data_IF_643795805420
#
_entry.id   IF_643795805420
#
_cell.length_a   1.000
_cell.length_b   1.000
_cell.length_c   1.000
_cell.angle_alpha   90.00
_cell.angle_beta   90.00
_cell.angle_gamma   90.00
#
_symmetry.space_group_name_H-M   'P 1'
#
loop_
_entity.id
_entity.type
_entity.pdbx_description
1 polymer ?
#
# COMPACT_ATOMS: atom_id res chain seq x y z
N UNK A 1 -7.31 -17.36 -11.51
CA UNK A 1 -7.08 -16.89 -10.30
C UNK A 1 -8.15 -16.40 -9.00
N UNK A 2 -8.02 -17.14 -7.78
CA UNK A 2 -8.84 -16.57 -6.40
C UNK A 2 -9.29 -15.53 -6.55
N UNK A 3 -10.46 -15.12 -6.31
CA UNK A 3 -11.32 -13.99 -6.11
C UNK A 3 -11.41 -13.51 -4.70
N UNK A 4 -10.94 -12.06 -4.56
CA UNK A 4 -11.02 -12.05 -3.20
C UNK A 4 -12.25 -11.33 -2.78
N UNK A 5 -13.19 -11.57 -1.79
CA UNK A 5 -14.72 -11.06 -2.09
C UNK A 5 -14.43 -10.17 -0.82
N UNK A 6 -14.43 -8.87 -0.89
CA UNK A 6 -14.87 -7.98 0.03
C UNK A 6 -16.56 -7.59 0.26
N UNK A 7 -16.62 -7.63 1.84
CA UNK A 7 -17.84 -7.81 2.69
C UNK A 7 -18.75 -6.18 1.97
N UNK A 8 -18.61 -5.80 0.69
CA UNK A 8 -19.66 -5.01 0.23
C UNK A 8 -20.65 -4.67 -0.63
N UNK A 9 -19.73 -5.87 -1.88
CA UNK A 9 -20.34 -6.15 -3.26
C UNK A 9 -19.42 -7.04 -3.95
N UNK A 10 -20.13 -7.65 -5.38
CA UNK A 10 -19.10 -8.33 -6.17
C UNK A 10 -18.63 -7.10 -7.03
N UNK A 11 -17.77 -6.74 -6.35
CA UNK A 11 -16.33 -5.70 -7.45
C UNK A 11 -15.27 -7.07 -7.69
N UNK A 12 -15.23 -6.63 -9.14
CA UNK A 12 -13.90 -7.39 -9.54
C UNK A 12 -13.00 -6.72 -9.22
N UNK A 13 -11.74 -7.32 -8.34
CA UNK A 13 -10.78 -6.89 -7.79
C UNK A 13 -9.64 -7.56 -8.57
N UNK A 14 -8.66 -6.99 -9.16
CA UNK A 14 -7.22 -7.51 -9.47
C UNK A 14 -6.58 -7.40 -8.48
N UNK A 15 -5.80 -8.59 -8.42
CA UNK A 15 -4.18 -8.67 -7.51
C UNK A 15 -3.32 -7.38 -8.40
N UNK A 16 -2.90 -6.24 -7.98
CA UNK A 16 -2.16 -5.53 -8.95
C UNK A 16 -0.76 -5.62 -8.24
N UNK A 17 -0.60 -4.56 -6.72
CA UNK A 17 0.55 -5.23 -6.44
C UNK A 17 0.93 -6.45 -5.45
N UNK A 18 2.78 -6.77 -5.94
CA UNK A 18 2.51 -8.27 -4.93
C UNK A 18 3.88 -7.54 -4.38
N UNK A 19 4.18 -8.56 -3.03
CA UNK A 19 5.34 -8.63 -2.45
C UNK A 19 5.43 -9.86 -1.62
N UNK A 20 6.73 -10.99 -2.08
CA UNK A 20 6.53 -11.98 -1.44
C UNK A 20 7.34 -11.72 -0.07
N UNK A 21 6.55 -12.78 0.97
CA UNK A 21 7.48 -12.70 2.34
C UNK A 21 8.83 -13.15 2.20
N UNK A 22 9.80 -13.34 2.65
CA UNK A 22 11.14 -13.66 2.78
C UNK A 22 10.83 -15.36 2.52
N UNK A 23 9.82 -16.14 3.17
CA UNK A 23 9.34 -17.48 3.74
C UNK A 23 9.26 -18.03 1.88
N UNK A 24 9.00 -17.47 1.31
CA UNK A 24 8.04 -17.73 0.30
C UNK A 24 6.79 -18.68 0.06
N UNK A 25 6.16 -18.60 1.43
CA UNK A 25 4.69 -19.00 1.58
C UNK A 25 3.78 -17.75 1.27
N UNK A 26 3.66 -16.88 1.64
CA UNK A 26 2.91 -15.68 1.83
C UNK A 26 3.55 -14.73 0.63
N UNK A 27 2.34 -14.32 -0.03
CA UNK A 27 2.62 -12.76 -0.78
C UNK A 27 1.45 -12.15 -0.50
N UNK A 28 2.08 -10.57 -0.06
CA UNK A 28 0.78 -9.68 0.11
C UNK A 28 0.72 -8.87 -0.75
N UNK A 29 -0.54 -9.03 -1.25
CA UNK A 29 -1.24 -8.51 -2.52
C UNK A 29 -1.98 -7.50 -2.11
N UNK A 30 -1.68 -6.15 -3.30
CA UNK A 30 -3.20 -5.11 -3.25
C UNK A 30 -3.90 -5.69 -4.02
N UNK A 31 -5.58 -5.37 -3.68
CA UNK A 31 -6.36 -5.54 -4.63
C UNK A 31 -7.82 -4.42 -4.82
N UNK A 32 -7.18 -4.31 -6.30
CA UNK A 32 -7.48 -2.96 -6.81
C UNK A 32 -9.10 -3.05 -7.30
N UNK A 33 -10.08 -2.08 -7.14
CA UNK A 33 -11.08 -1.87 -8.58
C UNK A 33 -10.49 -0.57 -8.97
N UNK A 34 -9.54 -1.13 -10.05
CA UNK A 34 -9.18 0.40 -11.40
C UNK A 34 -10.36 0.06 -11.93
N UNK A 35 -10.40 2.02 -12.41
CA UNK A 35 -10.54 2.00 -13.89
C UNK A 35 -10.48 3.12 -14.62
N UNK A 36 -10.29 2.83 -15.54
CA UNK A 36 -9.67 3.65 -16.84
C UNK A 36 -11.06 4.68 -17.10
N UNK A 37 -10.53 5.99 -17.00
CA UNK A 37 -11.32 7.23 -17.55
C UNK A 37 -10.67 8.00 -17.98
N UNK A 38 -11.60 8.56 -19.50
CA UNK A 38 -10.95 9.47 -20.77
C UNK A 38 -11.46 10.50 -20.54
N UNK A 39 -10.69 11.16 -20.35
CA UNK A 39 -11.21 12.62 -20.48
C UNK A 39 -12.43 13.50 -19.36
N UNK A 40 -12.75 12.85 -18.84
CA UNK A 40 -13.15 12.92 -17.21
C UNK A 40 -13.58 14.07 -16.31
N UNK A 41 -11.56 13.91 -16.21
CA UNK A 41 -11.64 15.30 -15.00
C UNK A 41 -11.42 16.64 -15.80
N UNK A 42 -9.88 16.25 -17.34
CA UNK A 42 -9.04 16.76 -17.82
C UNK A 42 -9.40 16.37 -19.30
N UNK A 43 -9.85 17.12 -20.16
CA UNK A 43 -9.44 16.99 -21.41
C UNK A 43 -8.43 16.45 -22.13
N UNK A 44 -7.45 16.52 -21.67
CA UNK A 44 -5.90 15.99 -22.49
C UNK A 44 -5.40 14.89 -21.12
N UNK A 45 -6.51 14.18 -20.20
CA UNK A 45 -5.79 12.90 -20.03
C UNK A 45 -6.42 11.75 -19.35
N UNK A 46 -5.75 10.80 -19.89
CA UNK A 46 -6.67 9.54 -19.42
C UNK A 46 -6.35 8.80 -18.20
N UNK A 47 -6.89 9.02 -17.05
CA UNK A 47 -7.00 8.47 -15.97
C UNK A 47 -7.04 7.13 -15.66
N UNK A 48 -6.15 6.53 -14.71
CA UNK A 48 -6.39 5.35 -13.95
C UNK A 48 -6.04 5.54 -13.02
N UNK A 49 -7.39 5.34 -11.85
CA UNK A 49 -7.79 5.47 -10.79
C UNK A 49 -8.17 4.38 -10.24
N UNK A 50 -7.93 4.37 -8.43
CA UNK A 50 -8.44 3.05 -8.02
C UNK A 50 -9.50 3.39 -7.35
N UNK A 51 -10.69 2.91 -7.46
CA UNK A 51 -12.09 3.29 -6.74
C UNK A 51 -12.38 2.76 -5.33
N UNK A 52 -11.13 1.48 -5.11
CA UNK A 52 -10.97 0.87 -3.66
C UNK A 52 -10.18 0.23 -3.92
N UNK A 53 -9.10 0.03 -2.42
CA UNK A 53 -7.82 -0.71 -2.90
C UNK A 53 -7.90 -1.35 -1.25
N UNK A 54 -7.21 -2.64 -1.33
CA UNK A 54 -7.31 -2.97 0.23
C UNK A 54 -5.79 -3.94 -0.59
N UNK A 55 -5.18 -4.35 1.20
CA UNK A 55 -4.23 -5.06 1.39
C UNK A 55 -4.20 -6.45 1.88
N UNK A 56 -4.05 -7.78 1.21
CA UNK A 56 -4.19 -8.60 1.96
C UNK A 56 -3.21 -9.90 2.15
N UNK A 57 -2.80 -10.65 2.52
CA UNK A 57 -1.90 -11.72 2.89
C UNK A 57 -2.23 -13.07 1.92
N UNK A 58 -2.16 -13.81 0.60
CA UNK A 58 -2.32 -14.79 0.47
C UNK A 58 -1.26 -15.51 0.61
N UNK A 59 -1.55 -17.33 1.28
CA UNK A 59 -1.28 -18.23 1.71
C UNK A 59 -0.99 -19.26 0.04
N UNK A 60 0.02 -19.24 -0.59
CA UNK A 60 0.05 -19.85 -2.19
C UNK A 60 0.17 -21.62 -1.48
N UNK A 61 0.29 -22.17 -0.39
CA UNK A 61 0.10 -24.07 -0.23
C UNK A 61 -1.22 -24.04 0.60
N UNK A 62 -1.65 -23.08 1.48
CA UNK A 62 -3.22 -23.68 1.79
C UNK A 62 -3.91 -23.00 0.89
N UNK A 63 -3.93 -21.96 -0.42
CA UNK A 63 -4.58 -21.17 -1.29
C UNK A 63 -5.60 -20.54 -0.24
N UNK A 64 -5.12 -19.50 0.82
CA UNK A 64 -6.69 -18.73 1.86
C UNK A 64 -5.97 -17.27 1.52
N UNK A 65 -6.60 -16.10 1.92
CA UNK A 65 -6.33 -15.30 2.01
C UNK A 65 -6.57 -14.69 3.23
N UNK A 66 -5.52 -14.11 4.22
CA UNK A 66 -5.76 -13.29 5.58
C UNK A 66 -5.81 -11.47 5.61
N UNK A 67 -6.61 -11.30 5.91
CA UNK A 67 -6.54 -9.66 6.27
C UNK A 67 -6.88 -8.92 7.83
N UNK A 68 -6.71 -8.04 7.73
CA UNK A 68 -7.49 -7.48 8.87
C UNK A 68 -7.96 -5.62 8.91
N UNK A 69 -9.40 -5.65 9.84
CA UNK A 69 -10.01 -4.32 8.87
C UNK A 69 -9.40 -3.22 8.76
N UNK A 70 -7.76 -3.25 9.75
CA UNK A 70 -6.30 -2.02 9.12
C UNK A 70 -6.26 -2.35 7.70
N UNK A 71 -6.04 -2.69 7.16
CA UNK A 71 -5.62 -2.90 5.68
C UNK A 71 -7.23 -3.39 4.50
N UNK A 72 -7.92 -3.69 5.61
CA UNK A 72 -9.40 -3.99 4.86
C UNK A 72 -10.36 -3.47 5.19
N UNK A 73 -10.65 -2.05 4.37
CA UNK A 73 -11.67 -1.71 5.20
C UNK A 73 -12.57 -0.82 3.79
N UNK A 74 -13.44 0.31 4.40
CA UNK A 74 -14.07 1.37 3.07
C UNK A 74 -13.51 2.89 3.53
N UNK A 75 -12.77 3.14 4.84
CA UNK A 75 -12.31 4.01 5.55
C UNK A 75 -10.80 4.70 4.45
N UNK A 76 -9.84 4.03 3.97
CA UNK A 76 -8.86 3.74 3.55
C UNK A 76 -8.61 3.28 2.46
N UNK A 77 -7.69 3.95 1.21
CA UNK A 77 -7.00 3.09 0.31
C UNK A 77 -5.51 2.54 0.58
N UNK A 78 -5.33 0.86 0.98
CA UNK A 78 -4.39 0.63 0.79
C UNK A 78 -3.66 0.05 -0.34
N UNK A 79 -2.46 0.24 -0.55
CA UNK A 79 -1.52 -0.17 -1.76
C UNK A 79 0.05 -0.11 -1.65
N UNK A 80 0.90 -0.54 -2.40
CA UNK A 80 2.13 -1.31 -2.66
C UNK A 80 2.78 -1.73 -1.44
N UNK A 81 2.03 -2.84 -1.65
CA UNK A 81 2.70 -3.66 -0.04
C UNK A 81 4.34 -4.00 -0.64
N UNK A 82 4.91 -3.97 0.77
CA UNK A 82 6.50 -4.47 0.79
C UNK A 82 7.07 -5.17 2.23
N UNK A 83 7.01 -6.66 2.11
CA UNK A 83 7.66 -7.43 3.89
C UNK A 83 9.53 -6.55 3.55
N UNK A 84 9.66 -6.74 5.31
CA UNK A 84 11.09 -6.36 5.44
C UNK A 84 11.78 -7.88 5.42
N UNK A 85 13.12 -7.86 4.87
CA UNK A 85 13.70 -9.00 4.90
C UNK A 85 13.93 -10.11 6.08
N UNK A 86 13.29 -9.89 7.43
CA UNK A 86 13.09 -10.42 8.30
C UNK A 86 11.58 -10.79 8.33
N UNK A 87 10.96 -10.74 7.86
CA UNK A 87 9.60 -11.08 7.37
C UNK A 87 8.39 -10.40 8.29
N UNK A 88 9.02 -9.87 9.40
CA UNK A 88 8.03 -9.12 10.32
C UNK A 88 7.67 -8.15 10.56
N UNK A 89 7.80 -7.58 9.63
CA UNK A 89 6.95 -5.82 8.97
C UNK A 89 6.51 -6.15 7.82
N UNK A 90 5.53 -5.59 7.36
CA UNK A 90 4.26 -5.52 6.05
C UNK A 90 4.44 -3.66 5.98
N UNK A 91 5.36 -2.90 5.56
CA UNK A 91 4.87 -1.71 4.91
C UNK A 91 4.08 -1.42 3.49
N UNK A 92 3.70 -0.53 3.47
CA UNK A 92 2.16 -0.01 2.42
C UNK A 92 2.27 1.63 2.66
N UNK A 93 1.61 1.54 1.35
CA UNK A 93 0.67 3.32 1.33
C UNK A 93 -0.65 3.23 1.68
N UNK A 94 -0.68 4.10 2.22
CA UNK A 94 -2.33 4.05 2.79
C UNK A 94 -2.93 6.03 2.48
N UNK A 95 -3.76 6.14 1.99
CA UNK A 95 -4.90 7.67 2.37
C UNK A 95 -6.19 7.22 2.58
N UNK A 96 -6.66 8.02 3.29
CA UNK A 96 -8.19 7.95 3.50
C UNK A 96 -8.96 8.10 2.35
N UNK A 97 -9.78 7.59 2.24
CA UNK A 97 -10.57 6.93 1.22
C UNK A 97 -11.59 8.08 0.94
N UNK A 98 -11.89 8.89 -0.40
CA UNK A 98 -12.48 9.76 -1.11
C UNK A 98 -13.36 9.64 -2.36
N UNK A 99 -14.09 10.39 -2.23
CA UNK A 99 -15.18 10.18 -3.13
C UNK A 99 -14.48 10.04 -4.68
N UNK A 100 -14.13 9.06 -5.40
CA UNK A 100 -13.67 9.17 -6.69
C UNK A 100 -14.20 8.86 -7.80
N UNK A 101 -14.27 9.42 -8.74
CA UNK A 101 -13.16 10.37 -9.53
C UNK A 101 -13.30 11.77 -9.04
N UNK A 102 -13.84 12.08 -8.02
CA UNK A 102 -14.22 13.61 -8.08
C UNK A 102 -13.10 14.54 -6.82
N UNK A 103 -12.94 13.65 -6.60
CA UNK A 103 -11.53 14.08 -5.53
C UNK A 103 -10.20 13.17 -5.40
N UNK A 104 -10.34 12.94 -6.74
CA UNK A 104 -8.84 12.31 -7.65
C UNK A 104 -7.51 13.46 -6.84
N UNK A 105 -7.28 14.73 -7.17
CA UNK A 105 -6.25 15.29 -7.06
C UNK A 105 -5.83 15.61 -5.49
N UNK A 106 -6.93 15.08 -4.24
CA UNK A 106 -6.52 15.24 -3.05
C UNK A 106 -5.97 14.29 -2.58
N UNK A 107 -5.72 12.62 -3.41
CA UNK A 107 -4.96 11.25 -2.91
C UNK A 107 -3.53 11.58 -2.92
N UNK A 108 -3.24 11.15 -1.46
CA UNK A 108 -1.76 11.60 -1.31
C UNK A 108 -1.51 10.46 -0.65
N UNK A 109 -0.89 9.30 -0.73
CA UNK A 109 -0.44 8.31 0.17
C UNK A 109 0.87 8.76 1.28
N UNK A 110 0.41 8.33 2.68
CA UNK A 110 1.16 8.02 3.25
C UNK A 110 2.31 6.70 3.69
N UNK A 111 3.16 6.75 3.75
CA UNK A 111 3.95 5.85 4.07
C UNK A 111 3.96 5.09 5.50
N UNK A 112 3.08 4.01 5.43
CA UNK A 112 2.74 2.79 6.95
C UNK A 112 3.47 1.88 6.91
N UNK A 113 3.76 1.26 8.49
CA UNK A 113 3.81 -0.05 8.82
C UNK A 113 2.82 -0.69 9.44
N UNK A 114 2.65 -1.90 9.78
CA UNK A 114 2.31 -3.09 10.82
C UNK A 114 3.29 -4.04 11.12
N UNK A 115 3.17 -4.77 11.96
CA UNK A 115 3.85 -6.00 12.16
C UNK A 115 3.00 -7.04 11.66
N UNK A 116 3.97 -8.43 11.09
CA UNK A 116 3.30 -9.31 10.62
C UNK A 116 3.49 -10.68 11.33
N UNK A 117 3.13 -11.43 11.98
CA UNK A 117 3.69 -12.94 12.69
C UNK A 117 3.55 -13.91 11.28
N UNK A 118 4.46 -14.18 10.78
CA UNK A 118 4.03 -15.59 9.77
C UNK A 118 3.55 -16.98 9.93
N UNK A 119 3.88 -17.27 11.70
CA UNK A 119 3.40 -18.29 11.73
C UNK A 119 1.97 -18.30 12.05
N UNK A 120 1.53 -17.33 12.84
CA UNK A 120 0.00 -17.22 13.16
C UNK A 120 -0.72 -16.55 11.36
N UNK A 121 -0.04 -16.06 11.05
CA UNK A 121 -0.23 -15.28 10.18
C UNK A 121 -1.26 -14.11 10.25
N UNK A 122 -0.55 -13.56 11.46
CA UNK A 122 -1.77 -12.42 12.33
C UNK A 122 -0.65 -10.61 12.21
N UNK A 123 -1.79 -9.86 12.62
CA UNK A 123 -1.48 -8.56 11.84
C UNK A 123 -1.02 -7.74 13.88
N UNK A 124 -0.26 -6.84 13.51
CA UNK A 124 0.07 -6.13 15.13
C UNK A 124 -1.32 -5.54 15.00
N UNK A 125 -1.44 -4.81 16.70
CA UNK A 125 -3.02 -4.51 16.50
C UNK A 125 -2.36 -2.74 16.15
N UNK A 126 -1.34 -2.13 16.01
CA UNK A 126 -0.92 -0.62 15.39
C UNK A 126 -0.55 -0.54 14.66
N UNK A 127 -1.09 0.37 13.91
CA UNK A 127 -0.21 0.54 12.65
C UNK A 127 0.57 1.76 12.95
N UNK A 128 1.75 1.85 11.88
CA UNK A 128 2.86 3.44 12.56
C UNK A 128 2.79 3.54 10.85
N UNK A 129 2.78 5.09 10.80
CA UNK A 129 2.86 6.36 10.20
C UNK A 129 4.21 6.49 10.03
N UNK A 130 4.65 6.05 8.94
CA UNK A 130 6.22 6.56 9.14
C UNK A 130 6.63 8.00 8.34
N UNK A 131 5.86 7.94 6.99
CA UNK A 131 5.63 9.68 6.28
C UNK A 131 4.33 9.77 6.45
N UNK A 132 3.85 11.07 6.86
CA UNK A 132 2.68 11.49 6.69
C UNK A 132 2.26 12.22 5.69
N UNK A 133 1.76 11.88 4.10
CA UNK A 133 1.81 12.75 3.26
C UNK A 133 0.74 13.91 3.22
N UNK A 134 -0.08 14.28 4.25
CA UNK A 134 -0.69 15.22 4.82
C UNK A 134 -0.31 16.15 5.39
N UNK A 135 0.66 15.88 6.19
CA UNK A 135 1.73 16.99 6.89
C UNK A 135 2.93 17.67 5.83
N UNK A 136 2.97 16.43 4.88
CA UNK A 136 4.06 16.81 4.07
C UNK A 136 3.72 17.68 2.48
N UNK A 137 2.74 17.93 2.62
CA UNK A 137 2.18 17.75 1.06
C UNK A 137 2.55 17.11 -0.41
N UNK A 138 2.80 15.82 -0.04
CA UNK A 138 3.71 15.23 -1.23
C UNK A 138 3.27 13.51 -0.87
N UNK A 139 2.68 13.17 -1.98
CA UNK A 139 2.58 11.62 -2.12
C UNK A 139 3.54 10.78 -1.75
N UNK A 140 3.57 9.62 -1.33
CA UNK A 140 4.63 8.50 -1.54
C UNK A 140 3.93 7.16 -2.28
N UNK A 141 5.30 6.46 -2.72
CA UNK A 141 4.61 5.38 -3.54
C UNK A 141 5.67 4.05 -3.52
N UNK A 142 5.44 2.76 -3.99
CA UNK A 142 6.58 2.08 -4.46
C UNK A 142 7.60 1.90 -3.69
N UNK A 143 7.23 1.86 -1.84
CA UNK A 143 8.43 0.98 -1.21
C UNK A 143 9.10 0.27 -1.13
N UNK A 144 10.82 0.50 -0.82
CA UNK A 144 10.82 -0.83 -0.88
C UNK A 144 12.25 -1.13 0.23
N UNK A 145 12.18 -2.41 1.14
CA UNK A 145 12.97 -2.19 2.02
C UNK A 145 14.34 -2.80 1.41
N UNK A 146 15.58 -2.95 1.84
CA UNK A 146 17.52 -2.88 1.88
C UNK A 146 17.34 -4.22 1.97
N UNK A 147 18.09 -4.74 1.34
CA UNK A 147 18.26 -6.15 1.89
C UNK A 147 18.67 -6.77 3.21
N UNK A 148 19.70 -5.93 4.18
CA UNK A 148 20.05 -6.07 5.06
C UNK A 148 18.62 -5.69 6.24
N UNK A 149 17.78 -4.94 6.00
CA UNK A 149 16.41 -4.34 6.79
C UNK A 149 16.76 -2.85 7.15
N UNK A 150 17.90 -2.18 7.21
CA UNK A 150 18.22 -1.09 7.37
C UNK A 150 17.73 0.22 6.80
N UNK A 151 17.62 0.37 5.75
CA UNK A 151 16.91 1.13 4.93
C UNK A 151 15.67 0.74 4.41
N UNK A 152 14.56 1.93 4.15
CA UNK A 152 13.31 2.05 3.22
C UNK A 152 13.42 3.16 1.78
N UNK A 153 13.54 2.40 0.87
CA UNK A 153 13.44 3.64 0.24
C UNK A 153 12.17 3.18 -0.48
N UNK A 154 11.90 4.56 -0.86
CA UNK A 154 10.13 5.02 -1.31
C UNK A 154 10.38 6.25 -2.51
N UNK A 155 9.45 6.29 -3.44
CA UNK A 155 9.27 7.43 -4.31
C UNK A 155 8.15 8.76 -4.34
N UNK A 156 8.86 9.65 -3.83
CA UNK A 156 8.00 11.18 -3.74
C UNK A 156 7.22 11.64 -5.22
N UNK A 157 6.00 11.24 -5.42
CA UNK A 157 5.36 11.63 -6.48
C UNK A 157 4.82 13.53 -6.55
N UNK A 158 5.99 14.27 -7.16
CA UNK A 158 5.80 15.74 -7.65
C UNK A 158 5.82 15.69 -8.90
N UNK A 159 5.22 15.06 -9.58
CA UNK A 159 5.40 15.58 -11.24
C UNK A 159 6.58 14.70 -11.84
N UNK A 160 7.41 14.66 -11.12
CA UNK A 160 9.02 14.62 -11.60
C UNK A 160 9.76 13.61 -10.15
N UNK A 161 10.40 12.88 -10.29
CA UNK A 161 11.06 11.72 -9.46
C UNK A 161 12.18 12.50 -8.71
N UNK A 162 11.94 11.94 -7.60
CA UNK A 162 12.97 12.39 -6.33
C UNK A 162 12.97 11.30 -5.04
N UNK A 163 14.09 10.89 -4.90
CA UNK A 163 14.71 9.82 -3.89
C UNK A 163 14.76 10.36 -3.15
N UNK A 164 14.51 9.87 -1.51
CA UNK A 164 14.77 9.95 -0.17
C UNK A 164 14.55 8.65 0.58
N UNK A 165 16.25 8.71 0.99
CA UNK A 165 16.03 7.94 2.32
C UNK A 165 16.25 8.16 3.63
N UNK A 166 15.07 7.11 4.00
CA UNK A 166 14.99 7.48 5.46
C UNK A 166 15.82 6.22 6.19
N UNK A 167 16.87 6.78 7.28
CA UNK A 167 17.59 6.20 8.20
C UNK A 167 16.88 6.28 9.53
N UNK A 168 16.22 5.14 10.10
CA UNK A 168 16.15 4.74 11.77
C UNK A 168 17.33 5.01 12.29
N UNK A 169 17.19 6.16 13.25
CA UNK A 169 18.17 6.77 14.44
C UNK A 169 19.06 7.52 14.18
N UNK A 170 17.78 8.78 15.04
CA UNK A 170 18.44 10.28 15.13
C UNK A 170 18.71 11.10 14.70
N UNK A 171 17.34 11.96 15.10
CA UNK A 171 17.24 13.62 14.34
C UNK A 171 17.51 13.76 13.01
N UNK A 172 16.52 14.81 12.58
CA UNK A 172 16.27 15.16 11.18
C UNK A 172 17.60 16.38 10.96
N UNK A 173 18.59 16.18 10.00
CA UNK A 173 19.67 17.39 9.80
C UNK A 173 18.78 17.56 8.57
N UNK A 174 18.40 18.80 7.75
CA UNK A 174 17.92 19.21 6.72
C UNK A 174 19.16 20.20 5.95
N UNK A 175 20.07 19.40 4.89
CA UNK A 175 20.90 20.26 3.61
C UNK A 175 19.66 20.83 2.97
#
# INVERSE_FOLDING_TARGET
>A
MPKAEHKGGRGCFAFAYSSWHPSGRDVAFSVNETRQSFHQNDRNRVEVLDLQSDVLIYDVEKHEAVNTNRLFSKEAFETFPTFSPDGQMLYFCSVAARDMPKNFKEIRYSLCAVSFDPETRSFGSRTDTLYNAETQGKSVTFSRVSPDGKHLLYIHLVGLWQLSRLAYGGGFVHD
#
